data_IF_585957407859
#
_entry.id   IF_585957407859
#
_cell.length_a   1.000
_cell.length_b   1.000
_cell.length_c   1.000
_cell.angle_alpha   90.00
_cell.angle_beta   90.00
_cell.angle_gamma   90.00
#
_symmetry.space_group_name_H-M   'P 1'
#
loop_
_entity.id
_entity.type
_entity.pdbx_description
1 polymer ?
#
# COMPACT_ATOMS: atom_id res chain seq x y z
N UNK A 1 -34.56 22.41 -66.29
CA UNK A 1 -34.03 20.77 -66.48
C UNK A 1 -34.18 20.18 -65.31
N UNK A 2 -35.41 19.36 -64.44
CA UNK A 2 -35.74 19.08 -63.42
C UNK A 2 -34.96 18.07 -63.30
N UNK A 3 -34.10 17.54 -62.00
CA UNK A 3 -33.68 16.32 -61.40
C UNK A 3 -34.69 15.88 -61.08
N UNK A 4 -35.19 14.65 -60.80
CA UNK A 4 -36.06 13.87 -60.54
C UNK A 4 -35.43 13.40 -58.93
N UNK A 5 -36.63 13.60 -58.14
CA UNK A 5 -36.27 13.08 -56.69
C UNK A 5 -35.64 11.80 -56.41
N UNK A 6 -36.07 10.91 -57.57
CA UNK A 6 -35.43 9.04 -57.53
C UNK A 6 -34.16 9.16 -57.47
N UNK A 7 -33.41 9.89 -58.31
CA UNK A 7 -31.74 10.13 -58.51
C UNK A 7 -31.32 10.31 -57.35
N UNK A 8 -31.86 11.46 -56.67
CA UNK A 8 -30.66 12.11 -55.54
C UNK A 8 -31.21 10.81 -54.66
N UNK A 9 -31.86 10.07 -53.74
CA UNK A 9 -31.80 9.01 -53.55
C UNK A 9 -31.22 7.70 -53.53
N UNK A 10 -31.11 7.63 -55.08
CA UNK A 10 -30.10 6.44 -55.34
C UNK A 10 -28.84 6.78 -55.04
N UNK A 11 -28.21 7.68 -55.24
CA UNK A 11 -26.66 8.48 -55.15
C UNK A 11 -26.70 8.42 -53.17
N UNK A 12 -27.01 8.74 -52.73
CA UNK A 12 -27.11 8.78 -51.30
C UNK A 12 -26.97 7.03 -51.11
N UNK A 13 -28.10 6.28 -51.02
CA UNK A 13 -27.78 5.03 -50.84
C UNK A 13 -26.20 3.82 -51.36
N UNK A 14 -25.68 4.65 -52.47
CA UNK A 14 -24.44 4.02 -52.98
C UNK A 14 -23.61 4.52 -52.31
N UNK A 15 -23.60 5.91 -51.54
CA UNK A 15 -22.65 6.51 -50.72
C UNK A 15 -22.43 6.29 -49.49
N UNK A 16 -23.58 5.43 -49.17
CA UNK A 16 -23.91 5.05 -47.53
C UNK A 16 -23.38 3.26 -47.64
N UNK A 17 -23.49 2.69 -48.63
CA UNK A 17 -22.90 1.56 -48.74
C UNK A 17 -21.73 0.86 -48.67
N UNK A 18 -20.81 2.50 -49.58
CA UNK A 18 -19.28 2.32 -50.00
C UNK A 18 -18.77 2.72 -48.66
N UNK A 19 -19.33 3.85 -47.61
CA UNK A 19 -18.87 4.06 -46.12
C UNK A 19 -19.06 2.48 -45.31
N UNK A 20 -19.88 1.82 -45.23
CA UNK A 20 -20.09 0.85 -44.79
C UNK A 20 -19.02 -0.07 -44.99
N UNK A 21 -18.43 -0.40 -46.21
CA UNK A 21 -17.37 -1.16 -46.59
C UNK A 21 -16.25 -0.61 -45.89
N UNK A 22 -15.85 0.56 -46.01
CA UNK A 22 -14.41 0.61 -45.29
C UNK A 22 -14.69 0.72 -43.59
N UNK A 23 -15.67 0.78 -42.98
CA UNK A 23 -15.83 0.77 -41.36
C UNK A 23 -16.10 -0.92 -40.87
N UNK A 24 -15.38 -1.98 -41.66
CA UNK A 24 -15.08 -3.17 -40.97
C UNK A 24 -14.03 -3.08 -39.97
N UNK A 25 -14.59 -2.44 -39.07
CA UNK A 25 -13.20 -2.42 -37.56
C UNK A 25 -13.85 -4.52 -37.38
N UNK A 26 -13.05 -4.72 -37.87
CA UNK A 26 -12.19 -6.08 -37.38
C UNK A 26 -12.17 -6.00 -35.85
N UNK A 27 -13.17 -6.44 -35.22
CA UNK A 27 -12.82 -6.83 -33.63
C UNK A 27 -11.60 -7.62 -33.79
N UNK A 28 -10.17 -6.74 -33.65
CA UNK A 28 -9.03 -7.27 -33.10
C UNK A 28 -9.31 -7.29 -31.23
N UNK A 29 -10.11 -8.25 -31.06
CA UNK A 29 -9.58 -8.46 -29.21
C UNK A 29 -7.85 -7.89 -29.29
N UNK A 30 -8.15 -6.83 -29.06
CA UNK A 30 -7.09 -6.19 -28.58
C UNK A 30 -6.92 -6.83 -26.78
N UNK A 31 -6.12 -7.88 -27.04
CA UNK A 31 -5.56 -8.51 -25.59
C UNK A 31 -4.58 -7.64 -25.20
N UNK A 32 -5.21 -6.53 -24.49
CA UNK A 32 -4.21 -5.54 -23.53
C UNK A 32 -3.42 -6.23 -22.77
N UNK A 33 -2.32 -6.38 -23.23
CA UNK A 33 -1.25 -6.71 -22.54
C UNK A 33 -1.08 -5.97 -21.32
N UNK A 34 -1.69 -5.74 -20.24
CA UNK A 34 -1.73 -5.13 -19.12
C UNK A 34 -0.15 -4.32 -18.79
N UNK A 35 0.25 -3.56 -19.49
CA UNK A 35 1.88 -3.14 -19.29
C UNK A 35 1.88 -2.52 -17.99
N UNK A 36 2.39 -3.25 -16.95
CA UNK A 36 2.43 -2.80 -15.61
C UNK A 36 2.90 -1.64 -15.48
N UNK A 37 2.45 -0.07 -15.37
CA UNK A 37 2.81 0.89 -14.84
C UNK A 37 3.70 0.99 -13.76
N UNK A 38 5.03 1.70 -14.81
CA UNK A 38 6.45 1.62 -14.28
C UNK A 38 6.36 2.90 -13.45
N UNK A 39 5.96 3.45 -12.48
CA UNK A 39 5.21 4.97 -11.69
C UNK A 39 7.16 4.91 -10.65
N UNK A 40 7.20 4.06 -10.50
CA UNK A 40 8.69 4.17 -9.06
C UNK A 40 10.03 4.32 -9.92
N UNK A 41 10.68 4.59 -9.51
CA UNK A 41 12.43 4.17 -10.00
C UNK A 41 12.41 3.55 -8.55
N UNK A 42 12.71 2.27 -8.74
CA UNK A 42 12.98 1.60 -7.85
C UNK A 42 14.26 1.29 -7.40
N UNK A 43 15.11 2.02 -7.93
CA UNK A 43 16.72 2.46 -8.00
C UNK A 43 16.71 3.55 -7.20
N UNK A 44 16.20 4.74 -7.50
CA UNK A 44 16.34 5.56 -6.32
C UNK A 44 15.41 5.64 -5.05
N UNK A 45 14.83 4.55 -4.84
CA UNK A 45 13.88 3.95 -3.63
C UNK A 45 15.02 3.11 -2.89
N UNK A 46 15.81 2.04 -3.97
CA UNK A 46 16.99 1.89 -2.84
C UNK A 46 18.09 2.51 -2.59
N UNK A 47 18.40 2.94 -2.94
CA UNK A 47 19.27 4.50 -2.78
C UNK A 47 19.27 5.08 -1.91
N UNK A 48 17.59 5.78 -1.55
CA UNK A 48 17.12 6.27 -0.76
C UNK A 48 17.21 5.78 1.22
N UNK A 49 16.66 3.97 0.42
CA UNK A 49 17.29 2.88 1.71
C UNK A 49 18.34 2.79 2.16
N UNK A 50 19.41 2.61 1.55
CA UNK A 50 20.84 2.41 1.82
C UNK A 50 21.38 3.28 2.28
N UNK A 51 20.77 4.83 2.28
CA UNK A 51 21.42 6.49 2.41
C UNK A 51 20.94 6.13 4.02
N UNK A 52 20.01 5.67 4.30
CA UNK A 52 19.48 6.17 5.66
C UNK A 52 19.98 4.53 6.95
N UNK A 53 20.65 3.75 6.25
CA UNK A 53 21.71 2.71 6.91
C UNK A 53 22.71 3.63 7.12
N UNK A 54 23.25 4.08 7.01
CA UNK A 54 24.74 5.14 6.99
C UNK A 54 24.31 6.79 7.93
N UNK A 55 23.22 6.84 8.86
CA UNK A 55 22.61 7.77 9.46
C UNK A 55 22.76 6.91 10.60
N UNK A 56 23.64 7.28 11.47
CA UNK A 56 24.14 6.61 12.96
C UNK A 56 22.70 7.08 13.99
N UNK A 57 22.23 8.36 13.78
CA UNK A 57 20.93 8.46 14.42
C UNK A 57 19.47 8.06 13.75
N UNK A 58 19.66 7.13 12.64
CA UNK A 58 18.54 7.10 11.99
C UNK A 58 17.17 6.35 13.19
N UNK A 59 17.24 6.04 14.03
CA UNK A 59 16.92 5.65 15.11
C UNK A 59 15.47 6.92 15.42
N UNK A 60 16.17 7.85 15.64
CA UNK A 60 15.41 9.66 15.91
C UNK A 60 14.16 9.96 14.60
N UNK A 61 14.25 8.86 13.19
CA UNK A 61 13.45 9.28 12.50
C UNK A 61 12.47 7.73 12.11
N UNK A 62 12.81 7.06 13.23
CA UNK A 62 11.81 5.69 12.84
C UNK A 62 10.26 5.90 13.48
N UNK A 63 10.26 6.62 14.21
CA UNK A 63 9.02 6.69 15.02
C UNK A 63 7.51 6.47 14.31
N UNK A 64 7.58 6.86 12.98
CA UNK A 64 5.96 6.58 12.35
C UNK A 64 6.22 5.22 11.55
N UNK A 65 7.05 4.34 11.31
CA UNK A 65 7.78 3.25 11.42
C UNK A 65 7.64 2.49 12.23
N UNK A 66 7.99 2.49 13.73
CA UNK A 66 7.53 2.08 14.86
C UNK A 66 6.16 2.09 15.21
N UNK A 67 5.52 3.31 14.92
CA UNK A 67 4.22 3.01 15.91
C UNK A 67 3.32 2.40 14.43
N UNK A 68 3.02 2.33 13.39
CA UNK A 68 2.49 1.37 12.26
C UNK A 68 3.20 0.01 12.42
N UNK A 69 3.81 -0.28 12.35
CA UNK A 69 4.98 -1.61 13.12
C UNK A 69 4.24 -2.24 14.37
N UNK A 70 4.15 -1.66 14.99
CA UNK A 70 3.61 -1.83 16.78
C UNK A 70 1.78 -2.35 15.78
N UNK A 71 1.04 -1.14 15.32
CA UNK A 71 -0.19 -1.47 15.19
C UNK A 71 -0.49 -2.39 14.39
N UNK A 72 0.82 -3.16 13.37
CA UNK A 72 0.17 -4.20 12.41
C UNK A 72 0.68 -5.84 13.42
N UNK A 73 1.75 -5.75 14.17
CA UNK A 73 2.10 -6.69 15.01
C UNK A 73 0.70 -6.46 16.11
N UNK A 74 0.21 -5.78 16.68
CA UNK A 74 -1.17 -6.24 17.68
C UNK A 74 -2.16 -7.13 16.03
N UNK A 75 -2.90 -6.36 14.94
CA UNK A 75 -3.58 -7.29 14.33
C UNK A 75 -2.89 -8.48 14.05
N UNK A 76 -1.66 -8.78 14.03
CA UNK A 76 -1.30 -10.29 13.85
C UNK A 76 -1.71 -10.80 15.17
N UNK A 77 -1.73 -10.27 16.25
CA UNK A 77 -1.74 -10.98 17.95
C UNK A 77 -3.59 -11.24 17.72
N UNK A 78 -4.43 -10.13 17.09
CA UNK A 78 -5.32 -10.78 17.13
C UNK A 78 -6.26 -11.72 16.55
N UNK A 79 -5.10 -12.72 15.67
CA UNK A 79 -5.65 -13.96 15.09
C UNK A 79 -4.44 -14.73 16.24
N UNK A 80 -5.62 -15.41 17.00
CA UNK A 80 -5.63 -16.25 17.85
C UNK A 80 -4.61 -17.50 17.44
N UNK A 81 -3.89 -17.70 16.75
CA UNK A 81 -3.17 -18.82 16.62
C UNK A 81 -1.63 -18.83 15.93
N UNK A 82 -1.22 -19.72 16.64
CA UNK A 82 0.38 -20.13 16.30
C UNK A 82 0.49 -20.21 14.79
N UNK A 83 2.22 -19.28 14.01
CA UNK A 83 2.53 -19.84 12.74
C UNK A 83 3.57 -20.03 12.85
N UNK A 84 3.88 -21.48 12.10
CA UNK A 84 4.71 -21.98 11.48
C UNK A 84 5.74 -21.35 10.62
N UNK A 85 5.33 -20.71 9.92
CA UNK A 85 6.53 -20.06 8.80
C UNK A 85 5.61 -19.05 8.26
N UNK A 86 6.39 -18.12 8.80
CA UNK A 86 6.19 -16.61 8.46
C UNK A 86 6.90 -15.85 7.14
N UNK A 87 6.42 -14.79 6.32
CA UNK A 87 7.15 -14.22 6.05
C UNK A 87 6.73 -12.77 5.77
N UNK A 88 7.99 -12.01 6.27
CA UNK A 88 7.97 -10.33 6.15
C UNK A 88 8.65 -9.52 4.72
N UNK A 89 7.84 -9.53 4.08
CA UNK A 89 8.09 -9.09 2.47
C UNK A 89 8.55 -7.26 2.68
N UNK A 90 9.58 -6.94 2.41
CA UNK A 90 10.01 -5.39 2.18
C UNK A 90 10.20 -5.49 3.70
N UNK A 91 11.19 -6.62 5.02
CA UNK A 91 11.03 -5.88 6.04
C UNK A 91 12.00 -5.13 6.70
N UNK A 92 12.58 -4.04 5.60
CA UNK A 92 13.41 -3.00 6.32
C UNK A 92 14.38 -3.70 7.41
N UNK A 93 14.81 -2.72 8.12
CA UNK A 93 15.32 -3.31 9.82
C UNK A 93 14.51 -3.96 10.68
N UNK A 94 13.83 -4.62 10.14
CA UNK A 94 12.80 -5.68 10.98
C UNK A 94 12.04 -5.19 12.20
N UNK A 95 11.38 -3.67 12.01
CA UNK A 95 10.33 -3.29 13.13
C UNK A 95 9.40 -3.89 13.83
N UNK A 96 8.81 -4.77 13.10
CA UNK A 96 7.71 -5.36 13.04
C UNK A 96 8.55 -6.58 13.62
N UNK A 97 9.48 -7.42 13.46
CA UNK A 97 10.20 -8.81 13.90
C UNK A 97 10.76 -8.70 15.44
N UNK A 98 10.98 -7.09 15.49
CA UNK A 98 11.34 -6.68 17.24
C UNK A 98 9.99 -6.83 18.13
N UNK A 99 9.01 -6.75 17.27
CA UNK A 99 7.86 -6.92 18.45
C UNK A 99 7.05 -8.10 18.39
N UNK A 100 7.52 -8.99 17.46
CA UNK A 100 6.69 -10.96 17.41
C UNK A 100 7.77 -11.53 18.74
N UNK A 101 6.93 -12.28 19.23
CA UNK A 101 6.92 -13.16 19.87
C UNK A 101 6.89 -14.86 19.23
N UNK A 102 8.05 -15.85 20.29
CA UNK A 102 7.78 -17.33 19.89
C UNK A 102 6.66 -17.64 20.04
N UNK A 103 5.72 -17.28 20.98
CA UNK A 103 4.62 -17.91 21.12
C UNK A 103 3.79 -18.10 19.33
N UNK A 104 4.11 -16.54 19.31
CA UNK A 104 2.86 -16.56 17.86
C UNK A 104 4.06 -17.07 16.83
N UNK A 105 4.99 -17.00 16.27
CA UNK A 105 5.75 -17.21 15.37
C UNK A 105 7.33 -17.97 15.44
N UNK A 106 6.75 -19.73 14.56
CA UNK A 106 7.90 -20.18 15.22
C UNK A 106 9.84 -19.71 14.01
N UNK A 107 8.98 -19.64 12.65
CA UNK A 107 10.13 -19.69 12.06
C UNK A 107 9.47 -17.87 10.99
N UNK A 108 10.70 -16.77 11.09
CA UNK A 108 9.98 -15.94 10.51
C UNK A 108 11.28 -15.50 9.00
N UNK A 109 11.06 -15.49 8.07
CA UNK A 109 11.93 -15.46 6.65
C UNK A 109 11.08 -13.95 6.45
N UNK A 110 12.32 -13.18 6.39
CA UNK A 110 12.90 -11.69 6.43
C UNK A 110 13.22 -11.56 4.73
N UNK A 111 12.88 -10.75 3.84
CA UNK A 111 13.13 -10.05 2.56
C UNK A 111 13.21 -8.65 2.39
N UNK A 112 14.50 -8.53 1.69
CA UNK A 112 14.45 -6.60 1.98
C UNK A 112 15.42 -6.96 0.60
N UNK A 113 15.48 -5.90 -0.33
CA UNK A 113 16.53 -5.74 -1.45
C UNK A 113 17.50 -4.85 -0.97
N UNK A 114 17.81 -4.21 0.26
CA UNK A 114 18.52 -4.02 0.72
C UNK A 114 19.75 -5.27 2.13
N UNK A 115 20.88 -5.24 1.77
CA UNK A 115 21.57 -5.94 2.58
C UNK A 115 21.61 -5.47 3.81
N UNK A 116 22.12 -3.86 3.94
CA UNK A 116 22.45 -3.19 5.29
C UNK A 116 21.15 -3.39 5.95
N UNK A 117 20.12 -3.24 5.35
CA UNK A 117 18.54 -3.18 5.92
C UNK A 117 18.98 -4.60 6.98
N UNK A 118 19.06 -5.27 6.41
CA UNK A 118 18.69 -6.82 7.02
C UNK A 118 20.40 -7.35 7.97
N UNK A 119 21.48 -6.62 7.75
CA UNK A 119 22.43 -6.39 8.95
C UNK A 119 21.99 -5.70 10.19
N UNK A 120 20.95 -4.77 9.85
CA UNK A 120 21.06 -4.01 10.71
C UNK A 120 19.78 -4.71 11.63
N UNK A 121 19.21 -5.44 11.41
CA UNK A 121 18.35 -6.49 12.04
C UNK A 121 18.60 -6.72 13.08
N UNK A 122 17.49 -6.23 14.45
CA UNK A 122 18.20 -6.81 15.46
C UNK A 122 17.30 -8.12 16.01
N UNK A 123 17.50 -9.01 16.35
CA UNK A 123 16.76 -10.52 17.15
C UNK A 123 16.01 -10.08 18.18
N UNK A 124 14.60 -10.26 18.29
CA UNK A 124 13.98 -10.19 19.82
C UNK A 124 14.61 -10.73 20.64
N UNK A 125 14.58 -9.32 21.91
CA UNK A 125 15.41 -10.17 23.03
C UNK A 125 15.21 -10.68 23.82
N UNK A 126 15.54 -12.43 23.85
CA UNK A 126 15.43 -13.49 24.93
C UNK A 126 15.32 -13.15 25.73
N UNK A 127 14.06 -12.89 27.01
CA UNK A 127 13.93 -12.76 28.56
C UNK A 127 14.32 -14.05 28.81
N UNK A 128 14.60 -14.98 28.57
CA UNK A 128 14.56 -16.82 28.96
C UNK A 128 15.33 -17.84 28.62
N UNK A 129 16.21 -17.73 27.57
CA UNK A 129 17.31 -18.73 27.47
C UNK A 129 16.51 -19.78 26.38
N UNK A 130 15.35 -19.90 26.06
CA UNK A 130 14.10 -20.79 25.44
C UNK A 130 14.87 -20.43 23.93
N UNK A 131 15.07 -21.73 23.29
CA UNK A 131 14.83 -21.88 21.65
C UNK A 131 14.41 -20.72 20.95
N UNK A 132 14.53 -19.90 20.21
CA UNK A 132 14.58 -17.94 20.30
C UNK A 132 13.35 -18.86 18.90
N UNK A 133 12.86 -17.64 18.32
CA UNK A 133 12.27 -17.45 16.73
C UNK A 133 13.09 -17.52 15.69
N UNK A 134 13.01 -18.72 14.58
CA UNK A 134 14.15 -19.34 13.73
C UNK A 134 13.87 -17.71 12.77
N UNK A 135 15.04 -17.08 13.14
CA UNK A 135 14.98 -16.13 11.75
C UNK A 135 15.91 -16.26 10.43
N UNK A 136 15.31 -16.20 8.87
CA UNK A 136 16.03 -16.27 8.13
C UNK A 136 16.14 -15.28 7.43
N UNK A 137 16.93 -14.65 7.40
CA UNK A 137 17.21 -13.34 6.05
C UNK A 137 17.63 -13.69 5.15
N UNK A 138 16.84 -13.05 3.67
CA UNK A 138 17.44 -13.15 2.46
C UNK A 138 17.19 -12.19 1.22
N UNK A 139 18.27 -10.92 1.04
CA UNK A 139 18.38 -10.42 0.19
C UNK A 139 17.75 -10.79 -1.20
N UNK A 140 17.35 -9.71 -1.16
CA UNK A 140 15.71 -10.17 -2.86
C UNK A 140 14.86 -9.06 -2.88
N UNK A 141 14.53 -8.47 -4.17
CA UNK A 141 14.15 -8.10 -4.94
C UNK A 141 12.55 -8.55 -4.57
N UNK A 142 11.99 -8.09 -3.45
CA UNK A 142 9.96 -7.45 -2.71
C UNK A 142 9.13 -7.68 -3.78
N UNK A 143 9.50 -7.14 -4.88
CA UNK A 143 8.71 -7.13 -6.24
C UNK A 143 8.90 -8.61 -7.21
N UNK A 144 9.87 -8.85 -7.27
CA UNK A 144 10.18 -10.27 -7.98
C UNK A 144 10.23 -11.37 -7.01
N UNK A 145 10.34 -11.18 -5.78
CA UNK A 145 9.82 -12.85 -4.87
C UNK A 145 9.23 -13.73 -4.81
N UNK A 146 9.08 -14.94 -5.29
CA UNK A 146 8.37 -15.90 -5.22
C UNK A 146 8.46 -17.25 -4.33
N UNK A 147 8.35 -17.60 -3.93
CA UNK A 147 8.55 -19.06 -3.03
C UNK A 147 7.54 -19.89 -3.60
N UNK A 148 7.87 -21.55 -3.01
CA UNK A 148 7.15 -22.33 -3.48
C UNK A 148 5.82 -22.35 -2.53
N UNK A 149 4.61 -23.42 -3.97
CA UNK A 149 3.41 -23.40 -3.12
C UNK A 149 3.19 -23.80 -1.56
N UNK A 150 2.15 -22.97 -1.09
CA UNK A 150 1.34 -23.61 0.03
C UNK A 150 2.34 -23.39 1.47
N UNK A 151 4.06 -22.84 1.14
CA UNK A 151 4.46 -22.68 1.96
C UNK A 151 4.57 -21.54 3.36
N UNK A 152 3.95 -20.65 3.34
CA UNK A 152 3.46 -19.57 4.44
C UNK A 152 2.33 -19.93 5.12
N UNK A 153 2.51 -19.77 6.71
CA UNK A 153 0.86 -19.40 7.04
C UNK A 153 0.61 -18.55 7.84
N UNK A 154 1.51 -17.38 7.35
CA UNK A 154 0.93 -16.12 7.21
C UNK A 154 2.17 -15.19 6.12
N UNK A 155 1.85 -14.14 5.62
CA UNK A 155 2.41 -12.99 4.82
C UNK A 155 2.80 -11.85 5.52
N UNK A 156 3.51 -11.09 5.98
CA UNK A 156 2.81 -9.18 6.25
C UNK A 156 4.04 -8.84 5.42
N UNK A 157 3.26 -7.12 5.29
CA UNK A 157 4.20 -6.23 4.45
C UNK A 157 4.04 -5.29 5.29
N UNK A 158 4.85 -4.32 6.11
CA UNK A 158 4.92 -3.22 6.44
C UNK A 158 5.83 -1.73 5.97
N UNK A 159 4.77 -0.86 5.68
CA UNK A 159 5.62 0.00 4.75
C UNK A 159 6.32 0.15 3.60
N UNK A 160 6.01 -0.77 2.67
CA UNK A 160 6.59 -0.89 1.64
C UNK A 160 5.48 -1.48 0.44
N UNK A 161 4.86 -1.93 0.47
CA UNK A 161 3.87 -1.74 -0.70
C UNK A 161 3.36 -0.99 -1.79
N UNK A 162 3.52 0.27 -1.08
CA UNK A 162 3.18 1.73 -1.69
C UNK A 162 4.42 1.88 -2.71
N UNK A 163 5.78 1.07 -2.93
CA UNK A 163 6.86 1.40 -3.77
C UNK A 163 7.20 0.47 -4.60
N UNK A 164 5.79 -0.20 -4.64
CA UNK A 164 6.00 -1.26 -5.67
C UNK A 164 5.19 -0.53 -7.32
N UNK A 165 5.70 -1.23 -8.08
CA UNK A 165 5.02 -0.83 -9.15
C UNK A 165 4.03 -2.39 -9.77
N UNK A 166 4.72 -3.46 -10.02
CA UNK A 166 3.69 -4.46 -10.09
C UNK A 166 3.03 -4.99 -8.64
N UNK A 167 2.21 -4.06 -8.26
CA UNK A 167 1.40 -5.11 -6.98
C UNK A 167 0.62 -5.98 -7.20
N UNK A 168 -0.39 -5.94 -8.44
CA UNK A 168 -1.13 -7.10 -8.93
C UNK A 168 -0.21 -8.22 -9.00
N UNK A 169 0.57 -8.24 -9.18
CA UNK A 169 1.80 -9.85 -9.72
C UNK A 169 2.67 -9.87 -8.16
N UNK A 170 3.24 -8.83 -7.32
CA UNK A 170 2.80 -9.19 -5.54
C UNK A 170 1.95 -9.75 -4.92
N UNK A 171 0.87 -9.73 -5.42
CA UNK A 171 -0.79 -10.10 -4.88
C UNK A 171 -0.91 -11.54 -4.77
N UNK A 172 -0.51 -11.73 -6.38
CA UNK A 172 -0.65 -13.40 -7.03
C UNK A 172 0.54 -14.01 -6.15
N UNK A 173 1.49 -13.85 -6.42
CA UNK A 173 2.54 -14.52 -5.68
C UNK A 173 2.38 -14.71 -4.14
N UNK A 174 2.09 -13.76 -3.37
CA UNK A 174 1.48 -13.98 -1.76
C UNK A 174 0.66 -15.19 -2.29
N UNK A 175 -0.56 -15.08 -2.70
CA UNK A 175 -1.85 -15.91 -2.80
C UNK A 175 -1.17 -17.55 -3.30
N UNK A 176 -0.52 -17.32 -3.99
CA UNK A 176 0.19 -18.85 -4.49
C UNK A 176 1.51 -19.37 -3.20
N UNK A 177 2.03 -18.55 -2.25
CA UNK A 177 2.82 -18.88 -1.15
C UNK A 177 2.02 -19.52 0.12
N UNK A 178 1.14 -18.61 0.04
CA UNK A 178 0.12 -18.89 1.33
C UNK A 178 -0.11 -20.34 1.14
N UNK A 179 -0.17 -20.84 2.69
CA UNK A 179 -1.21 -21.89 2.30
C UNK A 179 -2.72 -21.73 2.92
N UNK A 180 -3.50 -22.79 2.62
CA UNK A 180 -5.18 -22.51 2.63
C UNK A 180 -5.60 -22.34 3.96
N UNK A 181 -6.65 -21.15 4.00
CA UNK A 181 -7.05 -20.54 5.41
C UNK A 181 -6.25 -19.69 5.78
N UNK A 182 -4.61 -19.30 5.33
CA UNK A 182 -3.91 -18.16 5.86
C UNK A 182 -4.34 -16.87 5.34
N UNK A 183 -3.21 -15.83 5.98
CA UNK A 183 -3.64 -14.70 5.80
C UNK A 183 -2.81 -13.54 5.21
N UNK A 184 -2.59 -12.78 4.40
CA UNK A 184 -1.84 -11.69 4.04
C UNK A 184 -2.25 -10.32 4.75
N UNK A 185 -1.36 -10.08 5.36
CA UNK A 185 -1.48 -8.39 6.25
C UNK A 185 -0.44 -7.37 5.62
N UNK A 186 -1.02 -6.24 5.30
CA UNK A 186 -0.31 -5.17 5.26
C UNK A 186 -0.21 -3.46 5.88
N UNK A 187 0.43 -2.89 5.88
CA UNK A 187 0.09 -1.95 6.00
C UNK A 187 0.99 -0.99 5.23
N UNK A 188 0.32 0.13 4.26
CA UNK A 188 0.60 1.04 3.52
C UNK A 188 0.65 2.43 3.60
N UNK A 189 0.91 2.84 3.03
CA UNK A 189 0.60 4.83 3.05
C UNK A 189 -0.47 4.98 1.60
N UNK A 190 -1.86 5.55 2.51
CA UNK A 190 -2.69 6.04 1.43
C UNK A 190 -3.19 7.69 1.40
N UNK A 191 -3.40 7.39 0.13
CA UNK A 191 -4.13 8.77 -0.18
C UNK A 191 -4.13 9.94 1.12
N UNK A 192 -3.94 10.98 -0.05
CA UNK A 192 -3.76 11.90 1.00
C UNK A 192 -3.02 11.97 2.73
N UNK A 193 -2.22 11.43 2.58
CA UNK A 193 -0.87 11.34 3.27
C UNK A 193 0.07 12.64 2.51
N UNK A 194 0.43 13.49 3.65
CA UNK A 194 0.99 14.67 3.62
C UNK A 194 0.36 15.45 2.69
N UNK A 195 -0.87 15.52 2.51
CA UNK A 195 -1.44 16.55 2.01
C UNK A 195 -1.53 18.21 2.06
N UNK A 196 -1.23 18.19 3.27
CA UNK A 196 -0.36 19.29 3.54
C UNK A 196 0.67 20.23 2.84
N UNK A 197 1.66 18.94 2.88
CA UNK A 197 2.94 19.51 2.71
C UNK A 197 2.54 19.30 0.69
N UNK A 198 1.81 18.62 0.36
CA UNK A 198 1.70 18.24 -1.39
C UNK A 198 0.72 19.88 -1.48
N UNK A 199 -0.02 20.32 -1.14
CA UNK A 199 -0.50 21.34 -1.39
C UNK A 199 -0.12 22.72 -1.10
N UNK A 200 1.00 22.91 -0.19
CA UNK A 200 2.16 24.02 -0.03
C UNK A 200 2.83 24.32 -0.78
N UNK A 201 3.74 23.10 -1.63
CA UNK A 201 4.71 23.04 -2.74
C UNK A 201 4.21 23.49 -3.92
N UNK A 202 2.94 22.73 -4.15
CA UNK A 202 2.33 22.92 -5.46
C UNK A 202 1.88 24.74 -5.81
N UNK A 203 0.95 25.00 -4.76
CA UNK A 203 0.88 26.23 -4.65
C UNK A 203 1.88 27.14 -4.67
N UNK A 204 3.48 26.95 -4.47
CA UNK A 204 4.72 27.77 -4.19
C UNK A 204 4.82 27.53 -5.64
N UNK A 205 4.84 26.21 -6.14
CA UNK A 205 5.92 25.93 -7.45
C UNK A 205 4.92 26.69 -8.76
N UNK A 206 3.38 26.65 -8.74
CA UNK A 206 2.79 27.18 -9.63
C UNK A 206 2.97 28.80 -9.10
N UNK A 207 2.51 29.53 -8.37
CA UNK A 207 3.28 30.70 -7.68
C UNK A 207 4.46 31.77 -8.85
N UNK A 208 5.61 30.54 -8.34
CA UNK A 208 6.96 30.79 -8.75
C UNK A 208 7.69 30.75 -10.03
N UNK A 209 7.23 29.46 -10.25
CA UNK A 209 7.71 28.74 -11.62
C UNK A 209 6.74 28.38 -12.57
N UNK A 210 5.45 28.90 -12.42
CA UNK A 210 4.41 28.63 -13.31
C UNK A 210 3.71 27.36 -14.11
N UNK A 211 4.27 26.56 -13.00
CA UNK A 211 3.87 24.89 -12.92
C UNK A 211 4.01 24.30 -11.76
N UNK A 212 3.78 22.84 -11.84
CA UNK A 212 4.48 22.38 -10.27
C UNK A 212 4.43 20.65 -10.87
N UNK A 213 5.57 19.69 -10.36
CA UNK A 213 5.73 19.05 -10.16
C UNK A 213 5.48 17.84 -9.16
N UNK A 214 5.13 16.39 -8.96
CA UNK A 214 4.88 16.20 -7.45
C UNK A 214 6.04 15.60 -6.73
N UNK A 215 6.12 16.07 -5.71
CA UNK A 215 6.58 16.49 -3.99
C UNK A 215 6.61 15.19 -3.51
N UNK A 216 5.00 14.62 -2.87
CA UNK A 216 4.96 13.96 -2.57
C UNK A 216 4.63 12.55 -3.32
N UNK A 217 4.63 11.25 -2.96
CA UNK A 217 4.38 10.19 -4.25
C UNK A 217 2.62 10.22 -4.19
N UNK A 218 2.05 9.79 -5.04
CA UNK A 218 1.37 9.34 -5.31
C UNK A 218 0.83 7.89 -4.69
N UNK A 219 -0.21 7.69 -3.70
CA UNK A 219 -0.78 7.04 -2.82
C UNK A 219 -2.11 6.04 -3.39
N UNK A 220 -2.30 5.03 -3.22
CA UNK A 220 -3.47 4.47 -3.73
C UNK A 220 -4.62 5.04 -2.65
N UNK A 221 -6.13 4.85 -3.44
CA UNK A 221 -7.31 4.66 -2.18
C UNK A 221 -7.50 3.26 -1.75
N UNK A 222 -7.82 3.34 -0.78
CA UNK A 222 -7.91 2.23 -0.24
C UNK A 222 -9.00 1.05 -0.85
N UNK A 223 -10.45 2.00 -1.33
CA UNK A 223 -11.43 0.77 -2.11
C UNK A 223 -10.37 0.49 -3.45
N UNK A 224 -9.22 0.67 -4.10
CA UNK A 224 -8.54 -0.13 -5.11
C UNK A 224 -7.74 -1.21 -4.85
N UNK A 225 -7.52 -0.91 -3.79
CA UNK A 225 -6.24 -2.03 -2.51
C UNK A 225 -7.60 -3.43 -2.15
N UNK A 226 -8.75 -2.94 -1.76
CA UNK A 226 -9.59 -3.77 -1.54
C UNK A 226 -10.22 -4.57 -2.85
N UNK A 227 -10.82 -3.73 -4.15
CA UNK A 227 -10.70 -4.40 -5.07
C UNK A 227 -9.77 -5.30 -5.82
N UNK A 228 -8.62 -5.12 -5.74
CA UNK A 228 -7.31 -5.50 -6.42
C UNK A 228 -7.13 -7.05 -4.86
N UNK A 229 -7.27 -6.78 -4.27
CA UNK A 229 -7.17 -8.29 -3.04
C UNK A 229 -8.22 -9.23 -3.72
N UNK A 230 -9.58 -8.32 -3.51
CA UNK A 230 -10.86 -9.82 -3.85
C UNK A 230 -10.44 -10.25 -5.65
N UNK A 231 -9.70 -9.12 -6.99
CA UNK A 231 -10.01 -9.39 -8.32
C UNK A 231 -8.48 -10.62 -8.31
N UNK A 232 -7.97 -10.48 -7.35
CA UNK A 232 -6.62 -11.56 -6.60
C UNK A 232 -7.12 -13.01 -6.43
N UNK A 233 -8.26 -12.87 -5.79
CA UNK A 233 -8.84 -13.87 -5.62
C UNK A 233 -8.55 -14.77 -3.95
N UNK A 234 -8.23 -13.30 -2.81
CA UNK A 234 -8.47 -13.18 -1.36
C UNK A 234 -9.93 -13.27 -1.26
N UNK A 235 -10.06 -14.27 0.08
CA UNK A 235 -11.56 -13.68 0.99
C UNK A 235 -11.30 -12.98 1.42
N UNK A 236 -12.81 -13.05 2.52
CA UNK A 236 -12.42 -12.10 3.96
C UNK A 236 -11.64 -11.00 3.89
N UNK A 237 -11.80 -9.93 3.13
CA UNK A 237 -10.70 -8.48 2.83
C UNK A 237 -11.61 -8.26 3.92
N UNK A 238 -10.79 -7.32 4.64
CA UNK A 238 -10.93 -6.09 5.67
C UNK A 238 -10.04 -4.88 5.47
N UNK A 239 -10.72 -3.82 5.49
CA UNK A 239 -9.54 -2.61 5.07
C UNK A 239 -9.76 -1.85 6.01
N UNK A 240 -8.34 -1.20 7.02
CA UNK A 240 -8.79 -0.11 7.90
C UNK A 240 -7.90 0.93 7.45
N UNK A 241 -8.42 2.36 8.07
CA UNK A 241 -7.54 3.76 7.56
C UNK A 241 -7.48 4.11 9.30
N UNK A 242 -6.54 4.27 9.69
CA UNK A 242 -6.62 5.18 10.87
C UNK A 242 -4.97 6.23 10.25
N UNK A 243 -4.90 7.35 11.04
CA UNK A 243 -4.38 8.57 11.18
C UNK A 243 -3.14 8.83 11.96
N UNK A 244 -2.37 9.28 11.52
CA UNK A 244 -1.05 9.70 12.24
C UNK A 244 -0.91 11.35 12.48
N UNK A 245 -1.64 12.28 13.06
CA UNK A 245 -0.67 13.64 13.28
C UNK A 245 0.37 13.78 14.08
N UNK A 246 1.55 14.29 13.23
CA UNK A 246 2.74 14.91 13.67
C UNK A 246 2.75 16.25 13.35
N UNK A 247 2.86 16.87 15.13
CA UNK A 247 3.64 18.34 14.73
C UNK A 247 4.89 18.74 14.52
N UNK A 248 5.75 19.67 13.24
CA UNK A 248 6.99 20.07 13.32
C UNK A 248 6.46 21.81 13.85
N UNK A 249 8.05 21.51 13.79
CA UNK A 249 8.49 22.82 13.92
C UNK A 249 8.17 24.03 12.76
N UNK A 250 8.51 23.32 11.68
CA UNK A 250 8.86 23.50 10.44
C UNK A 250 8.35 22.65 9.19
N UNK A 251 7.92 23.13 7.86
CA UNK A 251 8.31 22.27 7.19
C UNK A 251 9.75 21.77 6.51
N UNK A 252 10.90 22.40 6.78
CA UNK A 252 11.99 21.88 6.70
C UNK A 252 12.53 20.71 7.52
N UNK A 253 12.26 20.76 8.69
CA UNK A 253 12.35 19.73 9.72
C UNK A 253 11.06 18.75 9.39
N UNK A 254 10.33 18.70 8.88
CA UNK A 254 9.70 17.39 8.58
C UNK A 254 9.67 16.78 7.31
N UNK A 255 10.64 17.80 6.33
CA UNK A 255 11.59 17.73 5.20
C UNK A 255 12.70 16.65 5.68
N UNK A 256 13.27 16.64 6.61
CA UNK A 256 14.87 16.20 7.11
C UNK A 256 14.09 14.58 7.57
N UNK A 257 13.36 14.47 8.07
CA UNK A 257 12.70 13.40 9.09
C UNK A 257 12.52 12.75 7.58
N UNK A 258 11.15 13.28 6.73
CA UNK A 258 10.88 12.15 5.51
C UNK A 258 12.58 11.89 5.36
N UNK A 259 13.46 11.86 4.81
CA UNK A 259 14.57 11.98 3.99
C UNK A 259 15.32 10.95 5.07
N UNK A 260 15.18 11.06 6.42
CA UNK A 260 15.91 10.19 7.79
C UNK A 260 14.91 9.16 7.28
N UNK A 261 14.19 8.82 7.30
CA UNK A 261 13.03 8.00 7.11
C UNK A 261 12.93 6.86 6.37
N UNK A 262 13.55 7.75 4.41
CA UNK A 262 13.47 7.23 3.61
C UNK A 262 12.30 7.15 2.89
N UNK A 263 11.86 8.14 3.18
CA UNK A 263 10.43 8.13 2.60
C UNK A 263 10.19 9.36 1.27
N UNK A 264 11.05 9.49 1.04
CA UNK A 264 11.05 10.73 -0.26
C UNK A 264 10.75 10.01 -1.27
N UNK A 265 10.02 10.92 -2.06
CA UNK A 265 9.08 10.71 -3.14
C UNK A 265 10.37 9.97 -4.39
N UNK A 266 9.90 8.79 -4.73
CA UNK A 266 10.63 8.33 -6.09
C UNK A 266 9.94 7.89 -7.28
N UNK A 267 8.96 8.52 -7.61
CA UNK A 267 8.25 8.75 -9.14
C UNK A 267 9.33 9.09 -10.23
N UNK A 268 9.18 8.35 -11.08
CA UNK A 268 10.21 8.88 -12.37
C UNK A 268 10.16 10.42 -12.73
N UNK A 269 8.57 11.23 -12.76
CA UNK A 269 8.11 12.51 -13.05
C UNK A 269 8.75 13.48 -11.80
N UNK A 270 9.33 13.23 -10.65
CA UNK A 270 9.66 13.93 -9.63
C UNK A 270 11.04 15.20 -10.44
N UNK A 271 10.81 16.26 -9.53
CA UNK A 271 11.77 17.20 -9.46
C UNK A 271 13.15 16.78 -8.15
N UNK A 272 14.11 16.83 -9.32
CA UNK A 272 15.79 16.40 -8.78
C UNK A 272 16.07 17.56 -7.56
N UNK A 273 15.61 19.11 -7.36
CA UNK A 273 15.76 20.15 -7.03
C UNK A 273 15.13 20.79 -6.67
N UNK A 274 14.78 21.68 -5.92
CA UNK A 274 13.64 22.46 -5.33
C UNK A 274 14.91 23.89 -5.09
N UNK A 275 14.19 25.20 -5.58
CA UNK A 275 14.79 26.52 -5.82
C UNK A 275 14.43 27.12 -4.53
N UNK A 276 15.23 27.26 -3.92
CA UNK A 276 15.64 27.97 -2.53
C UNK A 276 14.15 28.80 -1.97
N UNK A 277 14.01 30.22 -3.32
CA UNK A 277 12.58 30.99 -3.17
C UNK A 277 11.26 30.43 -3.31
N UNK A 278 11.29 29.02 -4.20
CA UNK A 278 10.20 28.16 -4.39
C UNK A 278 9.95 27.37 -2.54
N UNK A 279 10.91 27.38 -2.07
CA UNK A 279 11.08 26.43 -0.78
C UNK A 279 10.83 27.00 0.70
N UNK A 280 10.78 28.41 0.58
CA UNK A 280 10.39 29.65 1.14
C UNK A 280 8.89 30.09 1.32
N UNK A 281 8.26 30.15 0.04
CA UNK A 281 7.27 30.20 -0.21
C UNK A 281 6.29 29.38 0.36
N UNK A 282 6.65 28.51 -0.07
CA UNK A 282 6.05 26.82 0.33
C UNK A 282 5.86 26.85 2.12
N UNK A 283 6.78 27.24 2.90
CA UNK A 283 6.89 27.08 3.95
C UNK A 283 5.88 28.12 4.49
N UNK A 284 5.92 29.96 4.09
CA UNK A 284 4.90 30.56 4.33
C UNK A 284 3.73 29.88 4.06
N UNK A 285 3.31 29.06 2.86
CA UNK A 285 2.09 29.12 2.43
C UNK A 285 1.35 28.03 3.57
N UNK A 286 2.55 26.90 3.91
CA UNK A 286 1.88 25.88 4.32
C UNK A 286 1.91 26.55 6.28
N UNK A 287 2.70 26.96 6.42
CA UNK A 287 1.97 27.93 8.15
C UNK A 287 0.64 28.62 8.20
N UNK A 288 0.54 29.31 6.83
CA UNK A 288 -0.56 30.24 6.66
C UNK A 288 -1.62 29.86 6.95
N UNK A 289 -1.91 28.21 5.93
CA UNK A 289 -3.13 27.05 5.94
C UNK A 289 -3.24 26.59 7.09
N UNK A 290 -2.39 25.58 7.60
CA UNK A 290 -2.29 24.63 8.24
C UNK A 290 -1.44 24.71 10.00
N UNK A 291 -0.95 26.18 9.81
CA UNK A 291 -0.20 26.27 10.67
C UNK A 291 -0.72 26.19 12.45
N UNK A 292 -0.68 25.82 13.22
CA UNK A 292 -1.41 25.76 14.50
C UNK A 292 -0.59 27.22 15.06
N UNK A 293 -1.74 27.10 16.47
CA UNK A 293 -1.30 28.63 17.45
C UNK A 293 0.00 28.62 18.37
N UNK A 294 0.84 27.72 17.96
CA UNK A 294 2.07 27.75 18.66
C UNK A 294 3.08 27.54 17.64
N UNK A 295 2.86 27.77 16.20
CA UNK A 295 3.52 27.91 15.57
C UNK A 295 4.03 26.81 14.69
N UNK A 296 3.75 25.68 14.83
CA UNK A 296 3.91 24.36 14.69
C UNK A 296 3.16 24.08 13.36
N UNK A 297 3.72 22.97 12.30
CA UNK A 297 3.19 23.05 11.21
C UNK A 297 2.41 21.25 11.40
N UNK A 298 1.44 20.69 11.39
CA UNK A 298 0.64 19.84 11.40
C UNK A 298 1.59 18.96 9.77
N UNK A 299 1.20 17.67 10.56
CA UNK A 299 1.78 16.79 8.81
C UNK A 299 0.87 15.28 9.25
N UNK A 300 -0.06 15.15 8.72
CA UNK A 300 -0.56 13.96 8.27
C UNK A 300 -0.48 12.56 7.54
N UNK A 301 -0.50 11.79 8.05
CA UNK A 301 0.24 10.29 7.22
C UNK A 301 -0.54 9.32 7.96
N UNK A 302 -1.58 8.66 6.49
CA UNK A 302 -2.86 8.36 6.61
C UNK A 302 -2.23 6.51 6.22
N UNK A 303 -2.59 5.26 7.05
CA UNK A 303 -2.37 4.16 7.23
C UNK A 303 -3.41 3.43 6.76
N UNK A 304 -3.58 2.60 5.54
CA UNK A 304 -4.06 1.93 5.52
C UNK A 304 -3.76 0.51 5.74
N UNK A 305 -3.86 -0.86 6.34
CA UNK A 305 -4.01 -1.95 6.89
C UNK A 305 -5.02 -2.77 6.46
N UNK A 306 -4.76 -4.12 5.70
CA UNK A 306 -5.69 -4.63 5.06
C UNK A 306 -5.20 -6.24 5.53
N UNK A 307 -5.96 -7.20 5.55
CA UNK A 307 -5.91 -7.96 5.54
C UNK A 307 -7.06 -9.09 4.56
N UNK A 308 -6.36 -9.87 3.81
CA UNK A 308 -7.24 -10.76 3.19
C UNK A 308 -6.78 -12.49 3.35
N UNK A 309 -7.44 -13.34 2.96
CA UNK A 309 -7.18 -14.74 3.50
C UNK A 309 -7.50 -15.40 2.28
N UNK A 310 -6.38 -16.26 2.03
CA UNK A 310 -6.38 -17.56 0.79
C UNK A 310 -7.70 -18.52 1.31
N UNK A 311 -8.52 -18.31 0.17
CA UNK A 311 -10.00 -18.95 0.38
C UNK A 311 -9.26 -20.23 0.29
N UNK A 312 -10.51 -21.05 1.84
CA UNK A 312 -10.61 -22.83 1.84
C UNK A 312 -12.15 -22.84 2.25
N UNK A 313 -12.40 -24.23 1.95
CA UNK A 313 -13.78 -24.11 2.28
C UNK A 313 -13.99 -23.98 3.63
N UNK A 314 -13.71 -24.35 5.12
CA UNK A 314 -13.58 -24.15 5.78
C UNK A 314 -14.28 -22.92 6.47
N UNK A 315 -13.77 -21.12 5.78
CA UNK A 315 -13.96 -20.55 5.51
C UNK A 315 -15.61 -20.54 6.28
N UNK A 316 -16.53 -19.40 6.52
CA UNK A 316 -17.67 -19.14 6.77
C UNK A 316 -17.88 -18.46 5.75
N UNK A 317 -19.04 -18.79 5.04
CA UNK A 317 -19.45 -18.28 3.90
C UNK A 317 -20.27 -17.47 4.77
N UNK A 318 -20.96 -16.07 3.66
CA UNK A 318 -22.20 -15.62 4.10
C UNK A 318 -23.50 -16.18 3.75
N UNK A 319 -24.26 -16.14 4.93
CA UNK A 319 -25.37 -16.80 5.05
C UNK A 319 -26.21 -16.14 3.30
N UNK A 320 -26.97 -17.46 2.95
CA UNK A 320 -27.74 -17.24 2.22
C UNK A 320 -29.05 -15.72 1.96
N UNK A 321 -29.05 -15.32 0.98
CA UNK A 321 -30.27 -13.99 0.97
C UNK A 321 -31.46 -15.09 1.73
N UNK A 322 -32.31 -14.01 2.29
CA UNK A 322 -33.63 -14.50 2.36
C UNK A 322 -33.45 -15.73 3.75
N UNK A 323 -32.14 -15.92 4.05
CA UNK A 323 -32.01 -17.20 4.78
C UNK A 323 -32.23 -16.73 6.63
N UNK A 324 -32.72 -15.24 6.80
CA UNK A 324 -33.02 -15.02 8.66
C UNK A 324 -34.52 -15.28 9.03
N UNK A 325 -34.27 -16.00 9.85
CA UNK A 325 -35.26 -16.56 10.79
C UNK A 325 -36.06 -16.27 11.14
N UNK A 326 -35.17 -14.97 11.52
CA UNK A 326 -35.89 -13.91 13.18
C UNK A 326 -35.75 -12.70 12.52
N UNK A 327 -37.34 -12.13 12.88
CA UNK A 327 -37.25 -10.54 12.59
C UNK A 327 -36.23 -9.89 13.65
N UNK A 328 -35.83 -8.62 13.52
CA UNK A 328 -35.53 -7.89 14.41
C UNK A 328 -35.91 -7.11 15.23
N UNK A 329 -37.06 -7.57 15.86
CA UNK A 329 -37.89 -7.36 16.78
C UNK A 329 -37.88 -8.23 18.02
N UNK A 330 -37.29 -9.11 17.63
CA UNK A 330 -37.60 -10.47 18.18
C UNK A 330 -35.35 -10.76 18.34
N UNK A 331 -35.17 -9.90 18.26
CA UNK A 331 -33.29 -10.22 18.41
C UNK A 331 -33.01 -10.34 20.10
N UNK A 332 -33.51 -9.68 20.70
CA UNK A 332 -33.35 -9.82 22.25
C UNK A 332 -33.63 -11.05 22.57
N UNK A 333 -34.64 -11.69 21.94
CA UNK A 333 -35.03 -13.28 22.42
C UNK A 333 -33.67 -14.24 21.73
N UNK A 334 -33.02 -14.11 20.69
CA UNK A 334 -32.30 -14.55 20.30
C UNK A 334 -30.42 -14.73 20.88
N UNK A 335 -31.04 -13.55 21.93
CA UNK A 335 -29.19 -12.71 22.09
C UNK A 335 -29.68 -13.59 23.92
N UNK A 336 -30.70 -13.58 23.90
CA UNK A 336 -30.44 -14.26 26.04
C UNK A 336 -30.30 -15.83 25.60
N UNK A 337 -31.26 -16.65 24.58
CA UNK A 337 -30.71 -17.82 24.45
C UNK A 337 -29.17 -18.45 24.31
N UNK A 338 -28.50 -17.25 23.93
CA UNK A 338 -27.07 -18.06 23.33
C UNK A 338 -26.38 -17.56 24.46
N UNK A 339 -26.40 -16.73 25.62
CA UNK A 339 -25.81 -16.10 27.17
C UNK A 339 -26.32 -17.73 27.60
N UNK A 340 -26.67 -18.89 27.88
CA UNK A 340 -26.85 -19.59 28.96
C UNK A 340 -26.47 -21.30 28.23
N UNK A 341 -25.80 -20.83 27.41
CA UNK A 341 -24.80 -22.57 27.28
C UNK A 341 -23.09 -22.41 27.06
#
# INVERSE_FOLDING_TARGET
MRLSLTNVVQITQRNLNSFRRHFSIGRKTYQRQETIPNVFDRQAKFKQRERTCLDPEHQVYSYVHERVAQSLVDRIFDIKRTFHSVLDLGCGRGLCASELTQDVIKRLTMIDNSARMLDQIRPPVEENGHDGMEIVKRQFDDEQFSGDENSYDLVYSCLNLHWINDLPGVFRRVLHMLKKDAPFIGAMYASDTLYELRVALQLAETEREGGFSPHVSPFVEPPDIGSLLQRTGYNIVTLDLDEIHIDYPSMFELMFDLKGMGENNCSWNRRLTLKRETLLAAQAIYQNMYGNQDGSIPATYRILYFIGWKPDPSQKSPAKRGSANVSFKDIDKVLSVTKSN
#
